data_IF_473126217514
#
_entry.id   IF_473126217514
#
_cell.length_a   1.000
_cell.length_b   1.000
_cell.length_c   1.000
_cell.angle_alpha   90.00
_cell.angle_beta   90.00
_cell.angle_gamma   90.00
#
_symmetry.space_group_name_H-M   'P 1'
#
loop_
_entity.id
_entity.type
_entity.pdbx_description
1 polymer ?
#
# COMPACT_ATOMS: atom_id res chain seq x y z
N UNK A 1 16.77 9.11 1.32
CA UNK A 1 15.60 9.83 1.04
C UNK A 1 15.93 10.34 -0.39
N UNK A 2 14.94 10.17 -0.96
CA UNK A 2 14.34 9.76 -2.68
C UNK A 2 13.94 11.22 -3.00
N UNK A 3 14.30 12.39 -3.57
CA UNK A 3 14.05 13.15 -4.18
C UNK A 3 12.80 13.65 -4.13
N UNK A 4 11.44 14.05 -4.06
CA UNK A 4 10.63 14.65 -4.17
C UNK A 4 10.11 14.57 -5.78
N UNK A 5 9.34 13.93 -6.53
CA UNK A 5 9.45 14.15 -7.89
C UNK A 5 8.67 15.63 -8.14
N UNK A 6 9.04 16.38 -8.82
CA UNK A 6 9.34 17.26 -9.45
C UNK A 6 7.75 17.60 -9.75
N UNK A 7 6.71 18.64 -9.20
CA UNK A 7 5.46 19.09 -9.64
C UNK A 7 5.50 19.25 -11.07
N UNK A 8 4.70 18.07 -11.65
CA UNK A 8 4.38 18.40 -13.07
C UNK A 8 2.88 18.68 -13.05
N UNK A 9 3.51 20.40 -13.53
CA UNK A 9 1.72 21.33 -13.90
C UNK A 9 0.92 20.65 -14.80
N UNK A 10 -0.47 20.58 -14.05
CA UNK A 10 -1.12 19.82 -14.64
C UNK A 10 -1.27 18.19 -14.83
N UNK A 11 -0.25 18.07 -14.82
CA UNK A 11 -0.24 16.34 -14.69
C UNK A 11 -0.76 15.76 -13.06
N UNK A 12 -1.98 15.04 -13.41
CA UNK A 12 -2.55 13.80 -12.42
C UNK A 12 -2.02 12.56 -12.43
N UNK A 13 -1.62 12.15 -11.25
CA UNK A 13 -1.37 10.73 -11.36
C UNK A 13 -2.42 9.87 -12.05
N UNK A 14 -2.08 8.77 -13.13
CA UNK A 14 -3.23 7.96 -13.01
C UNK A 14 -3.41 6.92 -11.53
N UNK A 15 -4.68 7.06 -11.39
CA UNK A 15 -4.98 5.48 -10.12
C UNK A 15 -4.16 4.66 -11.14
N UNK A 16 -3.53 3.59 -10.39
CA UNK A 16 -3.13 2.09 -10.63
C UNK A 16 -4.47 1.35 -10.70
N UNK A 17 -4.79 0.37 -12.14
CA UNK A 17 -5.60 -0.27 -12.02
C UNK A 17 -6.13 -1.12 -10.67
N UNK A 18 -7.17 -1.68 -10.20
CA UNK A 18 -7.38 -2.66 -9.17
C UNK A 18 -6.99 -4.36 -9.59
N UNK A 19 -6.31 -4.54 -8.53
CA UNK A 19 -5.58 -6.07 -8.54
C UNK A 19 -6.57 -6.86 -8.09
N UNK A 20 -7.02 -8.16 -9.04
CA UNK A 20 -7.90 -8.71 -8.54
C UNK A 20 -7.16 -10.56 -8.38
N UNK A 21 -5.53 -10.72 -8.56
CA UNK A 21 -4.63 -11.48 -8.67
C UNK A 21 -4.96 -12.62 -9.89
N UNK A 22 -5.50 -11.69 -10.94
CA UNK A 22 -5.48 -12.24 -12.66
C UNK A 22 -4.20 -12.13 -12.66
N UNK A 23 -3.86 -10.71 -13.21
CA UNK A 23 -2.59 -10.17 -13.68
C UNK A 23 -1.24 -10.23 -12.86
N UNK A 24 -0.09 -10.17 -13.22
CA UNK A 24 0.69 -9.99 -12.65
C UNK A 24 1.16 -9.02 -11.59
N UNK A 25 1.57 -9.22 -9.97
CA UNK A 25 1.38 -8.62 -9.08
C UNK A 25 3.09 -7.43 -9.37
N UNK A 26 4.04 -7.49 -9.45
CA UNK A 26 4.78 -6.70 -10.00
C UNK A 26 4.68 -5.61 -10.36
N UNK A 27 4.23 -6.03 -11.72
CA UNK A 27 3.25 -5.12 -12.63
C UNK A 27 2.40 -3.90 -11.58
N UNK A 28 1.56 -4.67 -10.67
CA UNK A 28 0.82 -3.89 -10.28
C UNK A 28 1.40 -3.32 -9.17
N UNK A 29 2.32 -3.45 -8.44
CA UNK A 29 3.09 -2.74 -7.43
C UNK A 29 3.48 -2.26 -7.87
N UNK A 30 4.65 -2.00 -8.69
CA UNK A 30 5.32 -0.92 -9.41
C UNK A 30 4.25 0.50 -9.46
N UNK A 31 3.30 -0.08 -10.16
CA UNK A 31 2.47 1.21 -10.39
C UNK A 31 1.39 2.12 -9.46
N UNK A 32 1.62 1.15 -8.16
CA UNK A 32 1.21 1.62 -6.61
C UNK A 32 2.33 2.16 -6.22
N UNK A 33 3.68 1.87 -6.53
CA UNK A 33 4.59 2.80 -5.83
C UNK A 33 4.81 3.93 -6.81
N UNK A 34 4.60 4.24 -7.95
CA UNK A 34 4.75 5.10 -8.62
C UNK A 34 3.48 6.37 -7.99
N UNK A 35 1.99 5.79 -8.03
CA UNK A 35 1.33 6.74 -7.55
C UNK A 35 1.37 7.12 -6.11
N UNK A 36 1.76 6.47 -5.16
CA UNK A 36 2.72 6.76 -3.93
C UNK A 36 3.50 7.80 -3.98
N UNK A 37 4.46 7.60 -4.83
CA UNK A 37 5.68 8.63 -4.96
C UNK A 37 4.90 10.32 -5.26
N UNK A 38 4.28 10.09 -5.95
CA UNK A 38 3.07 11.51 -6.57
C UNK A 38 2.39 11.84 -4.96
N UNK A 39 2.29 11.00 -3.93
CA UNK A 39 1.47 11.50 -3.50
C UNK A 39 2.44 11.42 -2.04
N UNK A 40 3.65 11.49 -2.10
CA UNK A 40 4.49 11.36 -1.23
C UNK A 40 4.45 12.65 0.37
N UNK A 41 4.06 14.09 -0.07
CA UNK A 41 3.80 15.37 0.72
C UNK A 41 2.60 14.96 1.66
N UNK A 42 1.43 13.96 1.49
CA UNK A 42 0.48 14.05 1.97
C UNK A 42 0.38 12.28 2.51
N UNK A 43 0.70 11.52 1.89
CA UNK A 43 0.88 10.11 2.38
C UNK A 43 2.17 10.00 2.95
N UNK A 44 2.64 10.44 4.19
CA UNK A 44 3.93 10.32 4.78
C UNK A 44 3.94 9.26 5.82
N UNK A 45 3.27 8.44 6.44
CA UNK A 45 3.45 6.88 7.32
C UNK A 45 3.35 5.96 6.18
N UNK A 46 3.96 4.53 6.40
CA UNK A 46 4.10 3.19 5.83
C UNK A 46 2.70 2.96 6.21
N UNK A 47 1.60 2.66 7.53
CA UNK A 47 0.67 2.45 7.49
C UNK A 47 -0.25 3.31 6.19
N UNK A 48 -0.54 4.48 5.93
CA UNK A 48 -0.91 5.67 5.14
C UNK A 48 -0.73 5.02 3.49
N UNK A 49 0.23 4.13 3.53
CA UNK A 49 0.64 3.74 2.08
C UNK A 49 -0.08 2.26 2.06
N UNK A 50 0.37 1.48 2.89
CA UNK A 50 -0.64 0.47 3.07
C UNK A 50 -1.55 0.28 2.82
N UNK A 51 -2.19 1.35 3.69
CA UNK A 51 -4.13 1.31 2.94
C UNK A 51 -4.55 1.77 1.81
N UNK A 52 -3.67 2.55 1.17
CA UNK A 52 -3.78 3.47 -0.24
C UNK A 52 -3.82 2.38 -1.36
N UNK A 53 -2.34 1.15 -1.27
CA UNK A 53 -2.56 0.35 -1.83
C UNK A 53 -3.25 -0.67 -1.88
N UNK A 54 -4.24 -1.10 -0.23
CA UNK A 54 -5.06 -1.35 -0.02
C UNK A 54 -6.01 -1.47 -0.60
N UNK A 55 -7.25 -0.13 -1.09
CA UNK A 55 -7.76 0.63 -2.02
C UNK A 55 -7.93 0.01 -3.19
N UNK A 56 -6.88 -0.89 -3.95
CA UNK A 56 -6.47 -0.95 -5.12
C UNK A 56 -6.98 -2.41 -4.88
N UNK A 57 -7.09 -3.13 -4.09
CA UNK A 57 -7.18 -4.88 -4.04
C UNK A 57 -8.96 -5.00 -4.39
N UNK A 58 -8.99 -6.27 -4.90
CA UNK A 58 -10.23 -6.29 -5.86
C UNK A 58 -10.35 -7.92 -5.82
N UNK A 59 -12.19 -8.31 -6.43
CA UNK A 59 -11.80 -9.81 -6.43
C UNK A 59 -11.59 -10.62 -5.34
N UNK A 60 -11.20 -11.67 -5.45
CA UNK A 60 -10.49 -12.82 -3.67
C UNK A 60 -9.25 -11.98 -3.41
N UNK A 61 -8.84 -11.06 -3.94
CA UNK A 61 -7.38 -10.51 -3.32
C UNK A 61 -8.37 -9.62 -2.10
N UNK A 62 -9.18 -8.91 -2.38
CA UNK A 62 -9.70 -8.30 -1.33
C UNK A 62 -9.75 -8.73 0.25
N UNK A 63 -10.66 -10.39 -0.12
CA UNK A 63 -11.26 -11.04 0.13
C UNK A 63 -10.59 -11.89 1.22
N UNK A 64 -9.28 -12.17 0.74
CA UNK A 64 -8.48 -12.82 1.17
C UNK A 64 -7.65 -11.49 2.44
N UNK A 65 -7.49 -10.48 2.09
CA UNK A 65 -7.06 -9.38 2.97
C UNK A 65 -7.66 -8.80 3.82
N UNK A 66 -8.81 -8.78 3.50
CA UNK A 66 -9.96 -8.06 4.29
C UNK A 66 -10.43 -8.27 6.24
N UNK A 67 -10.08 -9.85 6.19
CA UNK A 67 -9.92 -9.87 8.03
C UNK A 67 -8.82 -9.27 8.63
N UNK A 68 -7.40 -8.91 7.81
CA UNK A 68 -6.19 -8.06 8.74
C UNK A 68 -6.78 -6.79 8.28
N UNK A 69 -7.51 -5.98 7.09
CA UNK A 69 -7.76 -4.80 7.17
C UNK A 69 -8.66 -4.29 8.72
N UNK A 70 -10.04 -5.42 8.53
CA UNK A 70 -10.78 -4.76 10.03
C UNK A 70 -9.57 -4.95 10.94
N UNK A 71 -9.05 -5.79 11.01
CA UNK A 71 -8.18 -6.19 12.68
C UNK A 71 -7.35 -4.57 12.87
N UNK A 72 -6.95 -4.05 11.73
CA UNK A 72 -6.31 -2.70 11.47
C UNK A 72 -6.67 -1.82 11.93
N UNK A 73 -8.10 -1.74 11.36
CA UNK A 73 -8.65 -0.50 11.61
C UNK A 73 -9.59 -0.49 12.71
N UNK A 74 -9.94 -1.91 13.62
CA UNK A 74 -10.46 -1.55 14.71
C UNK A 74 -9.51 -1.25 15.83
N UNK A 75 -8.31 -1.46 15.93
CA UNK A 75 -7.35 -1.55 16.48
C UNK A 75 -6.93 -0.22 17.12
N UNK A 76 -7.25 -0.12 18.67
CA UNK A 76 -7.12 1.04 19.13
C UNK A 76 -5.39 1.29 19.38
N UNK A 77 -4.44 0.01 19.69
CA UNK A 77 -3.28 0.47 20.06
C UNK A 77 -2.38 -0.24 19.36
N UNK A 78 -1.41 0.26 18.37
CA UNK A 78 -0.61 -1.11 17.59
C UNK A 78 -0.13 -2.48 18.78
N UNK A 79 0.00 -2.43 20.37
CA UNK A 79 -0.57 -3.91 20.79
C UNK A 79 -1.29 -4.99 20.71
N UNK A 80 -2.49 -4.54 19.94
CA UNK A 80 -3.62 -5.27 19.73
C UNK A 80 -3.66 -6.39 18.66
N UNK A 81 -2.82 -6.04 17.80
CA UNK A 81 -2.56 -6.34 16.13
C UNK A 81 -1.44 -7.37 16.66
N UNK A 82 -1.69 -8.96 15.52
CA UNK A 82 -0.70 -9.81 16.01
C UNK A 82 0.54 -9.16 15.44
N UNK A 83 1.62 -9.79 15.64
CA UNK A 83 2.96 -9.65 14.89
C UNK A 83 3.19 -9.65 13.77
N UNK A 84 2.40 -10.17 12.55
CA UNK A 84 2.36 -10.83 11.32
C UNK A 84 1.70 -9.32 10.72
N UNK A 85 0.12 -9.00 11.36
CA UNK A 85 -0.63 -7.66 10.87
C UNK A 85 0.60 -6.32 11.45
N UNK A 86 0.90 -6.40 12.67
CA UNK A 86 2.06 -4.92 12.85
C UNK A 86 3.26 -5.17 11.78
N UNK A 87 3.51 -6.32 11.81
CA UNK A 87 4.56 -5.75 10.55
C UNK A 87 3.86 -5.38 8.77
N UNK A 88 3.07 -6.14 8.57
CA UNK A 88 2.89 -5.87 7.15
C UNK A 88 2.01 -3.96 7.03
N UNK A 89 1.81 -3.57 8.60
CA UNK A 89 1.38 -2.29 8.22
C UNK A 89 2.68 -1.00 8.76
N UNK A 90 3.33 -1.66 9.39
CA UNK A 90 4.70 -0.69 10.28
C UNK A 90 5.47 -0.65 9.32
N UNK A 91 6.11 -1.32 8.45
CA UNK A 91 7.42 -1.72 7.69
C UNK A 91 6.80 -1.74 5.95
N UNK A 92 5.97 -0.86 5.28
CA UNK A 92 6.16 -0.72 4.12
C UNK A 92 7.13 -1.62 3.21
N UNK A 93 8.32 -1.11 3.35
CA UNK A 93 9.37 -1.86 2.53
C UNK A 93 9.78 -3.40 2.53
N UNK A 94 9.27 -3.74 4.21
CA UNK A 94 9.14 -5.80 3.95
C UNK A 94 8.54 -6.53 3.13
N UNK A 95 6.99 -5.82 2.79
CA UNK A 95 6.39 -6.56 1.87
C UNK A 95 7.13 -6.33 0.36
N UNK A 96 8.11 -6.02 0.41
CA UNK A 96 8.96 -5.60 -1.16
C UNK A 96 10.29 -6.31 -0.83
N UNK A 97 10.60 -6.16 0.10
CA UNK A 97 12.13 -6.22 0.59
C UNK A 97 13.02 -7.83 1.25
N UNK A 98 11.81 -8.71 1.26
CA UNK A 98 12.37 -10.36 1.84
C UNK A 98 12.77 -11.13 0.58
N UNK A 99 12.96 -10.66 -0.47
CA UNK A 99 13.63 -11.48 -1.67
C UNK A 99 14.32 -11.19 -2.21
N UNK A 100 15.86 -10.09 -1.89
CA UNK A 100 17.12 -9.60 -2.34
C UNK A 100 18.20 -10.16 -1.37
#
# INVERSE_FOLDING_TARGET
>A
MATPMPEVKGYKPIVPKPYDGSTDVDAFLVQARVYLRFHESSITTDSQKVMVVSHLLSGKVIQWSQPMLQDFLEANQPTELTKEISNVFQDYATVYLKDK
#
